data_IF_102509812835
#
_entry.id   IF_102509812835
#
_cell.length_a   1.000
_cell.length_b   1.000
_cell.length_c   1.000
_cell.angle_alpha   90.00
_cell.angle_beta   90.00
_cell.angle_gamma   90.00
#
_symmetry.space_group_name_H-M   'P 1'
#
loop_
_entity.id
_entity.type
_entity.pdbx_description
1 polymer ?
#
# COMPACT_ATOMS: atom_id res chain seq x y z
N UNK A 1 -21.08 9.51 0.41
CA UNK A 1 -20.41 8.54 0.46
C UNK A 1 -20.01 9.02 2.35
N UNK A 2 -19.65 8.02 2.66
CA UNK A 2 -19.02 8.07 4.50
C UNK A 2 -17.71 7.18 3.76
N UNK A 3 -16.66 8.06 3.87
CA UNK A 3 -14.91 7.52 3.85
C UNK A 3 -15.05 6.49 4.92
N UNK A 4 -14.93 5.48 4.48
CA UNK A 4 -13.85 4.19 5.40
C UNK A 4 -12.89 4.09 5.93
N UNK A 5 -12.75 4.15 7.04
CA UNK A 5 -11.35 4.12 7.85
C UNK A 5 -10.55 2.90 7.66
N UNK A 6 -9.76 2.44 7.30
CA UNK A 6 -9.26 1.28 7.27
C UNK A 6 -7.71 1.20 7.98
N UNK A 7 -7.41 0.08 8.66
CA UNK A 7 -6.68 -0.62 9.51
C UNK A 7 -5.96 -1.63 8.61
N UNK A 8 -5.10 -1.79 7.91
CA UNK A 8 -4.71 -2.91 7.26
C UNK A 8 -3.84 -3.54 7.93
N UNK A 9 -3.97 -5.09 8.67
CA UNK A 9 -3.07 -6.15 9.06
C UNK A 9 -3.08 -6.87 8.08
N UNK A 10 -1.84 -7.70 7.67
CA UNK A 10 -1.10 -8.40 6.44
C UNK A 10 0.11 -9.30 6.43
N UNK A 11 0.44 -10.75 6.52
CA UNK A 11 1.61 -11.10 6.43
C UNK A 11 2.45 -10.98 4.54
N UNK A 12 1.96 -10.07 3.99
CA UNK A 12 2.70 -9.87 2.93
C UNK A 12 3.01 -10.44 1.75
N UNK A 13 2.06 -11.45 1.55
CA UNK A 13 2.07 -12.40 0.21
C UNK A 13 2.20 -11.19 -1.32
N UNK A 14 2.57 -11.45 -2.18
CA UNK A 14 1.87 -10.84 -3.87
C UNK A 14 0.18 -10.36 -3.79
N UNK A 15 -0.28 -11.37 -3.40
CA UNK A 15 -1.70 -10.68 -3.39
C UNK A 15 -2.48 -9.55 -2.31
N UNK A 16 -1.61 -9.50 -1.09
CA UNK A 16 -1.49 -8.19 -0.35
C UNK A 16 -0.78 -6.82 -0.94
N UNK A 17 -0.06 -6.95 -1.68
CA UNK A 17 0.41 -5.93 -2.33
C UNK A 17 -0.98 -5.61 -3.37
N UNK A 18 -1.05 -6.31 -4.18
CA UNK A 18 -2.41 -5.65 -4.65
C UNK A 18 -3.72 -5.42 -3.81
N UNK A 19 -4.47 -5.82 -3.34
CA UNK A 19 -4.67 -5.10 -2.52
C UNK A 19 -4.92 -3.89 -1.52
N UNK A 20 -3.47 -3.63 -0.76
CA UNK A 20 -2.86 -2.59 -0.87
C UNK A 20 -2.82 -1.33 -1.20
N UNK A 21 -2.52 -1.52 -2.77
CA UNK A 21 -2.84 -0.60 -3.59
C UNK A 21 -4.22 -0.14 -4.07
N UNK A 22 -5.16 -1.32 -3.94
CA UNK A 22 -6.65 -0.84 -4.68
C UNK A 22 -6.93 -0.15 -3.22
N UNK A 23 -6.46 -0.77 -1.82
CA UNK A 23 -7.37 0.44 -1.07
C UNK A 23 -6.47 1.44 -0.58
N UNK A 24 -5.73 2.21 -1.23
CA UNK A 24 -4.82 3.20 -1.35
C UNK A 24 -5.36 4.01 -2.00
N UNK A 25 -5.88 3.69 -3.51
CA UNK A 25 -6.14 4.36 -4.80
C UNK A 25 -7.89 4.68 -4.69
N UNK A 26 -8.71 3.98 -3.79
CA UNK A 26 -10.33 3.81 -3.20
C UNK A 26 -10.77 4.94 -2.47
N UNK A 27 -11.35 6.11 -3.59
CA UNK A 27 -12.15 7.39 -3.39
C UNK A 27 -12.92 7.07 -1.88
N UNK A 28 -13.28 6.06 -1.99
CA UNK A 28 -13.59 6.56 -0.18
C UNK A 28 -13.47 5.14 0.96
N UNK A 29 -12.16 5.24 0.38
CA UNK A 29 -11.38 4.33 1.64
C UNK A 29 -10.09 5.63 2.50
N UNK A 30 -10.05 5.62 3.60
CA UNK A 30 -8.66 6.39 3.82
C UNK A 30 -8.02 4.94 4.84
N UNK A 31 -6.84 4.55 4.48
CA UNK A 31 -6.34 4.13 4.35
C UNK A 31 -5.31 4.63 6.08
N UNK A 32 -5.22 4.42 7.23
CA UNK A 32 -5.05 5.00 8.67
C UNK A 32 -3.20 4.67 9.03
N UNK A 33 -3.11 3.02 8.70
CA UNK A 33 -1.78 2.85 8.75
C UNK A 33 -2.08 0.97 8.05
N UNK A 34 -0.76 0.89 8.23
CA UNK A 34 -0.27 -0.64 8.05
C UNK A 34 0.67 -1.36 8.71
N UNK A 35 0.31 -2.58 9.54
CA UNK A 35 0.76 -3.60 9.71
C UNK A 35 1.07 -4.68 9.39
N UNK A 36 2.52 -5.03 9.59
CA UNK A 36 3.12 -6.53 9.03
C UNK A 36 3.22 -7.58 10.09
N UNK A 37 2.38 -8.60 10.11
CA UNK A 37 2.63 -10.04 11.11
C UNK A 37 3.44 -11.26 10.47
N UNK A 38 3.64 -11.60 11.21
CA UNK A 38 4.81 -13.33 11.20
C UNK A 38 3.19 -14.37 10.34
N UNK A 39 3.38 -14.17 9.00
CA UNK A 39 2.37 -15.49 9.01
C UNK A 39 2.87 -16.54 7.50
N UNK A 40 3.10 -16.42 6.65
CA UNK A 40 4.08 -17.15 5.77
C UNK A 40 5.25 -16.84 5.24
N UNK A 41 5.51 -15.38 5.77
CA UNK A 41 6.61 -14.96 5.49
C UNK A 41 7.46 -14.44 6.36
N UNK A 42 8.62 -14.66 7.06
CA UNK A 42 9.44 -13.82 7.91
C UNK A 42 9.27 -12.05 8.05
N UNK A 43 9.02 -11.75 9.11
CA UNK A 43 8.05 -10.40 9.37
C UNK A 43 9.31 -9.49 8.59
N UNK A 44 10.83 -9.35 8.82
CA UNK A 44 11.48 -8.65 8.07
C UNK A 44 11.38 -8.76 7.02
N UNK A 45 11.14 -9.85 6.43
CA UNK A 45 11.46 -9.67 4.42
C UNK A 45 9.75 -9.32 3.97
N UNK A 46 8.40 -9.16 5.08
CA UNK A 46 7.52 -8.88 4.81
C UNK A 46 7.64 -7.32 4.64
N UNK A 47 8.30 -6.87 5.97
CA UNK A 47 8.28 -5.31 6.06
C UNK A 47 8.98 -4.61 4.56
N UNK A 48 10.08 -5.75 4.51
CA UNK A 48 11.04 -5.11 3.10
C UNK A 48 10.34 -5.25 1.86
N UNK A 49 9.31 -5.82 1.76
CA UNK A 49 8.51 -5.74 0.43
C UNK A 49 7.52 -5.00 0.57
N UNK A 50 7.03 -4.13 1.70
CA UNK A 50 5.90 -3.12 2.07
C UNK A 50 6.51 -1.95 1.58
N UNK A 51 8.16 -1.84 2.50
CA UNK A 51 9.06 -0.61 1.87
C UNK A 51 9.28 0.01 0.08
N UNK A 52 9.15 -1.00 -0.36
CA UNK A 52 9.26 -1.58 -2.22
C UNK A 52 8.49 -0.60 -2.64
N UNK A 53 7.28 -1.46 -2.45
CA UNK A 53 6.13 -0.99 -2.50
C UNK A 53 5.56 -0.02 -2.32
N UNK A 54 5.55 0.23 -1.05
CA UNK A 54 5.56 2.04 -1.17
C UNK A 54 5.77 2.91 -2.09
N UNK A 55 7.30 2.82 -1.56
CA UNK A 55 8.47 3.56 -2.55
C UNK A 55 8.30 3.58 -4.19
N UNK A 56 7.11 2.36 -4.44
CA UNK A 56 7.28 2.08 -6.34
C UNK A 56 5.91 3.23 -6.53
N UNK A 57 4.95 2.95 -5.61
CA UNK A 57 3.78 3.95 -5.59
C UNK A 57 4.48 5.18 -6.00
N UNK A 58 5.21 5.72 -4.25
CA UNK A 58 5.41 6.99 -4.25
C UNK A 58 5.97 7.45 -5.56
N UNK A 59 7.13 6.78 -6.14
CA UNK A 59 7.72 7.07 -7.78
C UNK A 59 7.08 7.43 -8.19
N UNK A 60 5.92 6.58 -8.90
CA UNK A 60 4.91 6.50 -10.27
C UNK A 60 4.02 7.71 -9.94
N UNK A 61 3.49 7.82 -8.56
CA UNK A 61 2.78 9.06 -8.46
C UNK A 61 3.31 10.57 -9.06
N UNK A 62 4.51 10.71 -8.50
CA UNK A 62 5.26 11.65 -8.71
C UNK A 62 5.70 12.07 -10.11
N UNK A 63 6.23 10.57 -10.84
CA UNK A 63 5.88 10.77 -12.21
C UNK A 63 4.77 11.12 -13.02
N UNK A 64 3.66 10.51 -12.77
CA UNK A 64 2.69 10.92 -13.38
C UNK A 64 2.54 12.79 -13.20
N UNK A 65 2.57 12.84 -12.06
CA UNK A 65 2.23 14.56 -11.20
C UNK A 65 3.08 15.47 -12.15
N UNK A 66 4.48 14.66 -12.35
CA UNK A 66 5.81 15.68 -13.53
C UNK A 66 5.01 15.70 -14.59
N UNK A 67 3.77 14.62 -15.57
CA UNK A 67 4.25 14.64 -16.57
C UNK A 67 2.78 15.08 -16.96
N UNK A 68 1.63 15.59 -16.16
CA UNK A 68 0.93 16.91 -16.13
C UNK A 68 0.30 18.00 -15.84
N UNK A 69 1.79 18.37 -15.33
CA UNK A 69 2.21 19.70 -15.24
C UNK A 69 2.62 20.35 -16.83
N UNK A 70 2.99 19.32 -18.11
CA UNK A 70 3.46 20.11 -19.37
C UNK A 70 1.52 20.01 -19.76
#
# INVERSE_FOLDING_TARGET
MTTRKFFIDTDTASDDAVAILMALEWENVDVLGISIVSGNMPVEQGSKMLDILLSFVTKLLLYTLEQTSH
#
